data_IF_914607342401
#
_entry.id   IF_914607342401
#
_cell.length_a   1.000
_cell.length_b   1.000
_cell.length_c   1.000
_cell.angle_alpha   90.00
_cell.angle_beta   90.00
_cell.angle_gamma   90.00
#
_symmetry.space_group_name_H-M   'P 1'
#
loop_
_entity.id
_entity.type
_entity.pdbx_description
1 polymer ?
#
# COMPACT_ATOMS: atom_id res chain seq x y z
N UNK A 1 -13.01 12.70 1.80
CA UNK A 1 -12.52 11.28 2.72
C UNK A 1 -11.46 10.58 1.78
N UNK A 2 -10.38 9.90 2.29
CA UNK A 2 -9.55 8.83 1.87
C UNK A 2 -10.04 7.56 2.08
N UNK A 3 -9.65 6.78 1.10
CA UNK A 3 -9.30 5.46 1.07
C UNK A 3 -8.65 5.09 1.13
N UNK A 4 -7.98 4.41 2.30
CA UNK A 4 -6.89 2.86 1.55
C UNK A 4 -7.24 1.94 2.63
N UNK A 5 -7.12 1.21 1.31
CA UNK A 5 -7.13 -0.70 1.41
C UNK A 5 -6.11 -1.29 2.27
N UNK A 6 -6.25 -2.15 2.03
CA UNK A 6 -4.87 -3.09 2.40
C UNK A 6 -4.75 -4.84 1.35
N UNK A 7 -4.17 -5.36 0.70
CA UNK A 7 -4.26 -6.28 -0.15
C UNK A 7 -3.44 -7.63 0.29
N UNK A 8 -3.80 -8.45 0.83
CA UNK A 8 -2.49 -9.61 1.11
C UNK A 8 -2.67 -10.49 -0.08
N UNK A 9 -1.82 -10.78 -1.30
CA UNK A 9 -1.55 -11.81 -1.91
C UNK A 9 -0.21 -12.93 -1.81
N UNK A 10 -0.63 -14.18 -2.34
CA UNK A 10 0.44 -15.22 -2.36
C UNK A 10 0.45 -14.93 -3.81
N UNK A 11 -0.21 -14.46 -5.25
CA UNK A 11 0.42 -15.21 -6.13
C UNK A 11 -0.13 -13.41 -6.70
N UNK A 12 0.50 -13.22 -7.99
CA UNK A 12 0.12 -11.72 -9.15
C UNK A 12 -0.01 -10.81 -8.38
N UNK A 13 0.86 -10.48 -7.46
CA UNK A 13 0.34 -9.19 -6.06
C UNK A 13 -0.33 -7.75 -6.64
N UNK A 14 0.75 -7.36 -7.92
CA UNK A 14 0.40 -6.08 -8.50
C UNK A 14 -1.16 -6.29 -9.47
N UNK A 15 -0.81 -7.12 -10.06
CA UNK A 15 -2.32 -7.47 -10.98
C UNK A 15 -3.37 -7.29 -9.95
N UNK A 16 -3.51 -8.26 -9.23
CA UNK A 16 -4.83 -8.46 -7.84
C UNK A 16 -5.20 -6.78 -7.18
N UNK A 17 -4.02 -6.89 -6.82
CA UNK A 17 -3.98 -5.42 -6.22
C UNK A 17 -4.57 -4.32 -7.33
N UNK A 18 -4.62 -4.01 -7.60
CA UNK A 18 -4.84 -3.50 -8.79
C UNK A 18 -6.54 -3.42 -9.30
N UNK A 19 -6.70 -4.98 -9.40
CA UNK A 19 -7.91 -4.93 -9.51
C UNK A 19 -8.85 -4.43 -8.39
N UNK A 20 -8.28 -4.67 -7.12
CA UNK A 20 -8.93 -4.58 -5.95
C UNK A 20 -9.02 -3.25 -5.74
N UNK A 21 -8.09 -2.11 -6.22
CA UNK A 21 -8.14 -0.89 -5.88
C UNK A 21 -9.22 -0.23 -6.66
N UNK A 22 -9.31 -0.50 -8.19
CA UNK A 22 -10.48 0.00 -9.31
C UNK A 22 -11.89 -0.40 -8.77
N UNK A 23 -11.95 -2.28 -8.35
CA UNK A 23 -13.26 -2.36 -7.75
C UNK A 23 -13.90 -1.97 -6.90
N UNK A 24 -13.22 -1.91 -5.73
CA UNK A 24 -13.40 -1.51 -4.46
C UNK A 24 -13.64 0.58 -4.74
N UNK A 25 -13.23 1.02 -5.54
CA UNK A 25 -13.04 2.55 -5.40
C UNK A 25 -12.21 3.14 -4.46
N UNK A 26 -11.19 2.86 -4.27
CA UNK A 26 -9.90 2.91 -3.14
C UNK A 26 -8.68 3.90 -3.87
N UNK A 27 -8.74 4.97 -2.74
CA UNK A 27 -7.46 5.80 -3.01
C UNK A 27 -6.42 5.24 -3.32
N UNK A 28 -5.78 4.37 -2.85
CA UNK A 28 -4.42 3.79 -2.26
C UNK A 28 -5.02 2.37 -1.88
N UNK A 29 -3.85 1.67 -2.48
CA UNK A 29 -3.88 -0.06 -1.56
C UNK A 29 -2.66 -0.55 -1.43
N UNK A 30 -2.41 -0.89 0.15
CA UNK A 30 -1.09 -1.36 0.68
C UNK A 30 -1.23 -3.23 -0.12
N UNK A 31 0.28 -3.34 -0.56
CA UNK A 31 0.29 -4.65 -0.98
C UNK A 31 1.24 -5.40 -0.28
N UNK A 32 0.77 -6.65 -0.08
CA UNK A 32 2.00 -7.97 0.65
C UNK A 32 2.01 -8.72 0.03
N UNK A 33 3.08 -9.69 -0.11
CA UNK A 33 3.29 -11.39 -0.76
C UNK A 33 3.83 -11.97 0.63
N UNK A 34 2.94 -12.92 1.11
CA UNK A 34 3.30 -13.93 2.01
C UNK A 34 4.38 -14.76 1.43
N UNK A 35 4.49 -14.97 0.81
CA UNK A 35 5.71 -15.95 0.20
C UNK A 35 6.96 -14.84 0.28
N UNK A 36 7.07 -13.71 0.69
CA UNK A 36 8.33 -13.11 0.95
C UNK A 36 8.48 -12.97 2.30
N UNK A 37 9.73 -13.43 2.48
CA UNK A 37 10.42 -13.51 3.90
C UNK A 37 9.99 -11.96 4.91
N UNK A 38 9.17 -12.23 5.93
CA UNK A 38 8.83 -11.00 6.68
C UNK A 38 8.33 -9.97 6.01
N UNK A 39 7.37 -10.31 5.10
CA UNK A 39 6.38 -9.90 5.00
C UNK A 39 4.62 -10.10 5.00
N UNK A 40 4.87 -10.95 6.25
CA UNK A 40 3.62 -11.59 7.26
C UNK A 40 2.98 -10.63 7.95
N UNK A 41 1.76 -11.44 8.77
CA UNK A 41 1.56 -11.03 10.17
C UNK A 41 2.26 -11.73 11.21
N UNK A 42 3.08 -12.68 11.17
CA UNK A 42 4.23 -13.11 12.12
C UNK A 42 5.15 -12.33 11.86
N UNK A 43 5.56 -11.32 13.45
CA UNK A 43 6.67 -11.18 13.56
C UNK A 43 6.43 -9.52 13.17
N UNK A 44 7.85 -8.56 13.59
CA UNK A 44 7.48 -7.34 12.95
C UNK A 44 8.31 -6.44 12.42
N UNK A 45 8.42 -7.32 11.32
CA UNK A 45 8.53 -6.67 9.98
C UNK A 45 7.77 -6.71 8.79
N UNK A 46 7.98 -6.04 7.89
CA UNK A 46 7.24 -6.30 6.28
C UNK A 46 7.63 -5.68 5.44
N UNK A 47 7.24 -6.21 3.90
CA UNK A 47 7.43 -5.60 2.98
C UNK A 47 6.36 -5.41 1.80
N UNK A 48 6.03 -4.17 1.70
CA UNK A 48 4.50 -4.02 0.93
C UNK A 48 4.74 -3.09 -0.17
N UNK A 49 4.31 -2.94 -0.99
CA UNK A 49 4.17 -1.94 -2.08
C UNK A 49 3.03 -0.84 -2.22
N UNK A 50 2.69 0.14 -1.71
CA UNK A 50 1.75 1.35 -2.03
C UNK A 50 1.15 1.24 -3.37
N UNK A 51 -0.31 1.74 -3.60
CA UNK A 51 -0.66 1.59 -5.10
C UNK A 51 -1.52 2.58 -5.01
N UNK A 52 -1.22 3.54 -5.80
CA UNK A 52 -2.71 4.89 -6.07
C UNK A 52 -2.78 4.81 -7.85
N UNK A 53 -4.00 5.22 -8.11
CA UNK A 53 -4.03 4.54 -9.91
C UNK A 53 -3.04 5.43 -10.56
N UNK A 54 -1.69 6.74 -10.19
CA UNK A 54 -0.48 6.92 -10.68
C UNK A 54 0.46 6.29 -10.63
N UNK A 55 0.64 5.53 -9.08
CA UNK A 55 1.87 5.39 -8.36
C UNK A 55 1.98 4.48 -7.69
N UNK A 56 3.03 3.53 -7.53
CA UNK A 56 3.30 2.57 -6.95
C UNK A 56 4.68 2.82 -6.50
N UNK A 57 4.38 2.47 -5.12
CA UNK A 57 5.92 2.97 -4.00
C UNK A 57 6.18 1.17 -3.54
N UNK A 58 7.29 0.91 -3.94
CA UNK A 58 7.60 -0.39 -2.86
C UNK A 58 8.99 0.24 -2.01
N UNK A 59 8.63 -0.85 -1.05
CA UNK A 59 9.08 -0.55 0.36
C UNK A 59 10.19 -1.63 0.59
N UNK A 60 11.08 -1.68 0.82
CA UNK A 60 11.90 -2.73 1.39
C UNK A 60 11.32 -3.30 2.87
N UNK A 61 12.34 -4.72 3.11
CA UNK A 61 12.40 -5.17 4.06
C UNK A 61 12.10 -4.39 5.73
N UNK A 62 11.28 -3.42 6.50
CA UNK A 62 11.12 -2.80 7.29
C UNK A 62 10.33 -2.69 8.78
N UNK A 63 10.36 -2.32 10.20
CA UNK A 63 9.34 -2.59 10.60
C UNK A 63 8.43 -2.12 10.29
N UNK A 64 7.56 -2.93 10.95
CA UNK A 64 6.16 -2.77 10.94
C UNK A 64 5.50 -0.78 11.26
N UNK A 65 6.25 -0.41 12.35
CA UNK A 65 5.61 0.54 12.59
C UNK A 65 6.19 1.68 11.70
N UNK A 66 7.81 1.70 11.15
CA UNK A 66 7.96 2.27 10.36
C UNK A 66 7.39 2.18 9.27
N UNK A 67 6.99 1.34 8.22
CA UNK A 67 5.74 1.09 7.28
C UNK A 67 4.45 1.50 7.72
N UNK A 68 4.11 1.61 8.84
CA UNK A 68 2.96 2.60 9.43
C UNK A 68 3.29 3.84 8.85
N UNK A 69 4.38 4.58 9.37
CA UNK A 69 5.08 5.95 9.35
C UNK A 69 4.47 5.83 7.55
N UNK A 70 5.75 5.45 6.66
CA UNK A 70 5.39 5.83 5.22
C UNK A 70 4.25 5.94 4.86
N UNK A 71 3.17 4.46 5.24
CA UNK A 71 1.65 5.11 4.71
C UNK A 71 1.14 6.16 4.74
N UNK A 72 1.52 6.12 6.15
CA UNK A 72 0.56 7.82 6.46
C UNK A 72 1.31 9.07 5.85
N UNK A 73 2.57 8.88 5.81
CA UNK A 73 2.99 9.72 4.64
C UNK A 73 2.96 10.07 3.37
N UNK A 74 2.19 8.87 2.73
CA UNK A 74 1.93 8.91 1.76
C UNK A 74 0.28 9.39 1.26
N UNK A 75 -0.19 8.80 2.17
CA UNK A 75 -1.40 9.86 2.58
C UNK A 75 -1.66 10.68 2.46
N UNK A 76 -0.81 11.83 3.04
CA UNK A 76 -1.04 13.37 3.49
C UNK A 76 -0.16 13.54 2.63
N UNK A 77 0.50 12.92 1.66
CA UNK A 77 1.19 13.71 1.05
C UNK A 77 -0.04 13.40 -0.59
N UNK A 78 -0.53 12.91 -0.60
CA UNK A 78 -1.32 12.55 -2.02
C UNK A 78 -3.37 13.29 -1.78
N UNK A 79 -3.19 14.01 -0.52
CA UNK A 79 -4.51 14.23 0.31
C UNK A 79 -4.25 16.07 -0.14
N UNK A 80 -2.51 15.85 -0.24
CA UNK A 80 -1.99 17.82 -0.33
C UNK A 80 -2.02 17.86 -1.35
N UNK A 81 -1.90 16.57 -2.60
CA UNK A 81 -1.99 16.97 -4.14
C UNK A 81 -2.85 17.85 -4.68
N UNK A 82 -3.90 16.62 -3.82
CA UNK A 82 -5.27 17.14 -4.49
C UNK A 82 -6.18 18.35 -4.17
N UNK A 83 -6.09 18.65 -3.09
CA UNK A 83 -6.13 20.05 -2.61
C UNK A 83 -5.66 21.19 -3.34
N UNK A 84 -4.43 20.85 -3.94
CA UNK A 84 -3.71 22.00 -5.20
C UNK A 84 -4.19 21.78 -6.44
N UNK A 85 -4.86 20.79 -6.88
CA UNK A 85 -5.58 20.90 -8.37
C UNK A 85 -6.85 20.94 -7.78
N UNK A 86 -7.65 21.37 -6.69
CA UNK A 86 -8.97 21.49 -6.52
C UNK A 86 -9.02 23.38 -6.81
#
# INVERSE_FOLDING_TARGET
>A
QFLCGFSMETENMLENSRKKLKSKNLDMIVANNLKVEGAGFAGNTNVITMITENEEVSLEKMLKEEAALKILDQILKSMAQAEDQA
#
